data_IF_501269434609
#
_entry.id   IF_501269434609
#
_cell.length_a   1.000
_cell.length_b   1.000
_cell.length_c   1.000
_cell.angle_alpha   90.00
_cell.angle_beta   90.00
_cell.angle_gamma   90.00
#
_symmetry.space_group_name_H-M   'P 1'
#
loop_
_entity.id
_entity.type
_entity.pdbx_description
1 polymer ?
#
# COMPACT_ATOMS: atom_id res chain seq x y z
N UNK A 1 47.06 -10.75 -20.07
CA UNK A 1 46.65 -9.79 -20.01
C UNK A 1 45.02 -10.78 -20.21
N UNK A 2 44.33 -11.05 -19.34
CA UNK A 2 43.41 -12.21 -19.32
C UNK A 2 41.95 -11.21 -19.11
N UNK A 3 41.33 -10.98 -20.29
CA UNK A 3 40.07 -9.87 -19.88
C UNK A 3 39.42 -11.14 -19.33
N UNK A 4 38.59 -11.46 -18.25
CA UNK A 4 37.12 -11.55 -18.14
C UNK A 4 36.20 -11.52 -18.62
N UNK A 5 35.74 -11.59 -19.91
CA UNK A 5 34.61 -11.41 -20.23
C UNK A 5 33.41 -12.11 -19.01
N UNK A 6 33.51 -11.80 -17.95
CA UNK A 6 32.06 -11.85 -17.27
C UNK A 6 30.80 -11.13 -18.24
N UNK A 7 30.19 -12.17 -18.70
CA UNK A 7 28.74 -11.99 -19.31
C UNK A 7 27.68 -11.91 -18.23
N UNK A 8 27.67 -10.61 -17.95
CA UNK A 8 26.68 -10.47 -16.94
C UNK A 8 25.15 -10.95 -17.64
N UNK A 9 24.44 -11.75 -17.04
CA UNK A 9 22.89 -12.06 -17.34
C UNK A 9 22.27 -10.40 -17.65
N UNK A 10 21.35 -10.40 -18.72
CA UNK A 10 20.86 -8.89 -19.12
C UNK A 10 19.67 -8.92 -17.36
N UNK A 11 19.95 -7.03 -17.41
CA UNK A 11 19.91 -6.66 -15.84
C UNK A 11 18.58 -7.00 -15.78
N UNK A 12 17.20 -7.29 -16.62
CA UNK A 12 16.32 -7.57 -16.21
C UNK A 12 15.74 -9.40 -15.51
N UNK A 13 16.76 -10.09 -15.56
CA UNK A 13 16.69 -11.29 -15.39
C UNK A 13 17.45 -11.52 -14.04
N UNK A 14 18.00 -10.30 -13.24
CA UNK A 14 18.25 -10.29 -11.56
C UNK A 14 17.32 -10.48 -10.90
N UNK A 15 17.76 -11.67 -9.87
CA UNK A 15 16.81 -11.31 -8.85
C UNK A 15 17.31 -10.67 -7.62
N UNK A 16 15.96 -10.14 -7.59
CA UNK A 16 16.06 -8.87 -6.13
C UNK A 16 15.69 -9.11 -4.87
N UNK A 17 16.23 -9.24 -3.84
CA UNK A 17 15.85 -9.32 -2.63
C UNK A 17 15.21 -8.03 -2.07
N UNK A 18 14.27 -7.60 -1.71
CA UNK A 18 13.23 -6.34 -1.47
C UNK A 18 13.00 -6.64 0.28
N UNK A 19 13.08 -5.47 0.98
CA UNK A 19 12.81 -5.18 2.36
C UNK A 19 11.32 -4.51 2.44
N UNK A 20 10.58 -4.89 3.12
CA UNK A 20 9.67 -3.74 3.45
C UNK A 20 9.21 -3.64 5.08
N UNK A 21 9.19 -2.55 5.66
CA UNK A 21 9.44 -2.30 7.17
C UNK A 21 9.24 -1.00 7.78
N UNK A 22 8.43 -0.13 6.87
CA UNK A 22 7.81 1.26 6.83
C UNK A 22 7.48 1.58 7.99
N UNK A 23 6.14 0.58 8.36
CA UNK A 23 5.38 0.75 9.85
C UNK A 23 5.33 -0.48 10.07
N UNK A 24 4.38 -1.52 10.46
CA UNK A 24 4.11 -2.69 11.42
C UNK A 24 4.26 -4.30 10.50
N UNK A 25 4.24 -4.16 9.63
CA UNK A 25 4.46 -5.22 8.92
C UNK A 25 6.31 -5.16 8.69
N UNK A 26 6.78 -6.73 8.98
CA UNK A 26 8.15 -7.14 8.80
C UNK A 26 8.27 -7.73 7.42
N UNK A 27 8.57 -7.46 6.04
CA UNK A 27 8.62 -8.30 4.97
C UNK A 27 10.03 -8.50 4.12
N UNK A 28 10.24 -9.72 3.57
CA UNK A 28 11.27 -9.39 2.63
C UNK A 28 10.53 -10.40 1.19
N UNK A 29 10.90 -10.27 0.33
CA UNK A 29 10.50 -10.74 -0.61
C UNK A 29 11.84 -11.10 -1.99
N UNK A 30 11.39 -12.22 -3.08
CA UNK A 30 12.31 -12.20 -4.11
C UNK A 30 11.72 -11.99 -5.67
N UNK A 31 12.16 -11.11 -6.16
CA UNK A 31 11.60 -11.21 -7.64
C UNK A 31 12.80 -11.03 -8.81
N UNK A 32 12.10 -11.49 -9.97
CA UNK A 32 13.04 -11.39 -11.00
C UNK A 32 12.32 -11.15 -12.01
N UNK A 33 12.55 -9.49 -12.41
CA UNK A 33 11.54 -9.19 -13.46
C UNK A 33 10.22 -8.93 -12.98
N UNK A 34 9.28 -9.34 -13.86
CA UNK A 34 8.07 -9.41 -13.31
C UNK A 34 7.21 -10.33 -12.45
N UNK A 35 8.43 -11.62 -12.09
CA UNK A 35 7.80 -12.62 -11.38
C UNK A 35 8.16 -12.18 -9.87
N UNK A 36 6.90 -12.92 -9.49
CA UNK A 36 7.24 -13.41 -7.29
C UNK A 36 7.55 -14.87 -7.42
N UNK A 37 8.91 -14.52 -6.78
CA UNK A 37 9.58 -16.18 -6.36
C UNK A 37 9.07 -16.49 -5.01
N UNK A 38 8.97 -15.96 -4.30
CA UNK A 38 8.82 -15.61 -3.19
C UNK A 38 8.33 -14.48 -2.30
N UNK A 39 7.26 -14.36 -1.16
CA UNK A 39 6.95 -13.00 -0.88
C UNK A 39 6.96 -13.83 1.12
N UNK A 40 7.56 -13.12 2.18
CA UNK A 40 6.70 -13.48 3.36
C UNK A 40 6.97 -12.27 4.45
N UNK A 41 5.63 -12.67 5.10
CA UNK A 41 5.57 -11.13 6.05
C UNK A 41 5.34 -11.66 7.43
N UNK A 42 5.53 -11.04 8.25
CA UNK A 42 5.58 -11.14 9.32
C UNK A 42 4.72 -9.79 10.26
N UNK A 43 3.50 -9.83 10.52
CA UNK A 43 2.60 -8.76 10.99
C UNK A 43 2.95 -8.67 12.13
N UNK A 44 2.76 -7.43 12.88
CA UNK A 44 3.08 -7.49 14.29
C UNK A 44 1.41 -6.80 15.00
N UNK A 45 0.67 -6.67 13.96
CA UNK A 45 -0.96 -6.16 14.42
C UNK A 45 -1.10 -7.00 16.31
N UNK A 46 -0.83 -8.51 16.29
CA UNK A 46 -1.17 -8.74 17.50
C UNK A 46 -0.45 -8.12 18.52
N UNK A 47 0.82 -7.70 18.24
CA UNK A 47 1.55 -6.64 19.51
C UNK A 47 0.72 -5.54 19.34
N UNK A 48 0.25 -4.44 18.84
CA UNK A 48 -0.38 -3.17 18.54
C UNK A 48 -1.66 -2.93 19.27
N UNK A 49 -2.51 -4.53 18.80
CA UNK A 49 -3.72 -4.55 19.13
C UNK A 49 -4.01 -4.44 20.28
N UNK A 50 -3.30 -4.34 21.38
CA UNK A 50 -3.19 -4.25 22.94
C UNK A 50 -3.45 -2.52 23.26
N UNK A 51 -2.74 -1.66 22.26
CA UNK A 51 -2.55 -0.25 22.08
C UNK A 51 -3.39 0.14 21.62
N UNK A 52 -4.17 -1.01 20.36
CA UNK A 52 -5.37 -0.04 19.58
C UNK A 52 -4.79 1.54 18.51
N UNK A 53 -3.55 0.67 17.93
CA UNK A 53 -2.89 1.23 17.06
C UNK A 53 -1.15 1.08 16.85
N UNK A 54 -0.68 1.77 15.89
CA UNK A 54 0.60 1.02 15.91
C UNK A 54 1.64 2.15 16.80
N UNK A 55 2.18 1.34 17.67
CA UNK A 55 3.47 2.37 18.43
C UNK A 55 4.94 2.46 17.68
N UNK A 56 5.21 2.85 17.48
CA UNK A 56 6.59 3.30 16.69
C UNK A 56 7.77 2.42 17.27
N UNK A 57 7.82 2.63 18.46
CA UNK A 57 9.20 2.12 19.76
C UNK A 57 9.14 0.20 19.29
N UNK A 58 7.63 0.40 19.55
CA UNK A 58 7.35 -1.42 19.62
C UNK A 58 7.74 -2.20 18.22
N UNK A 59 6.99 -1.30 17.00
CA UNK A 59 7.44 -1.77 15.77
C UNK A 59 8.86 -1.74 15.33
N UNK A 60 9.66 -0.79 15.86
CA UNK A 60 10.81 -0.92 14.98
C UNK A 60 11.76 -2.10 16.22
N UNK A 61 11.58 -2.48 17.50
CA UNK A 61 12.28 -3.26 18.25
C UNK A 61 11.88 -4.43 17.57
N UNK A 62 10.92 -4.61 17.30
CA UNK A 62 10.03 -6.31 16.73
C UNK A 62 10.77 -6.17 14.88
N UNK A 63 11.07 -5.56 14.48
CA UNK A 63 11.76 -5.39 13.33
C UNK A 63 13.20 -5.90 13.19
N UNK A 64 13.62 -5.46 14.05
CA UNK A 64 15.26 -6.11 14.84
C UNK A 64 15.32 -7.40 14.62
N UNK A 65 14.44 -7.95 15.70
CA UNK A 65 14.19 -9.55 15.60
C UNK A 65 13.65 -10.34 14.65
N UNK A 66 12.96 -9.69 13.97
CA UNK A 66 11.90 -10.38 12.78
C UNK A 66 12.45 -10.35 11.77
N UNK A 67 13.16 -9.58 11.39
CA UNK A 67 13.76 -9.22 9.95
C UNK A 67 14.68 -10.38 9.07
N UNK A 68 15.61 -10.75 9.73
CA UNK A 68 16.59 -12.44 9.50
C UNK A 68 15.89 -13.22 9.70
N UNK A 69 14.99 -13.61 10.66
CA UNK A 69 14.23 -14.79 10.19
C UNK A 69 13.48 -14.76 8.97
N UNK A 70 12.74 -13.11 8.72
CA UNK A 70 11.78 -12.91 7.47
C UNK A 70 12.42 -13.29 5.89
N UNK A 71 14.08 -12.72 6.15
CA UNK A 71 14.68 -12.93 4.77
C UNK A 71 15.08 -14.64 4.39
N UNK A 72 15.59 -15.54 5.74
CA UNK A 72 16.04 -16.30 5.40
C UNK A 72 15.07 -17.06 4.95
N UNK A 73 13.44 -17.01 5.29
CA UNK A 73 12.35 -17.77 4.82
C UNK A 73 12.03 -17.79 3.18
N UNK A 74 12.23 -16.43 2.90
CA UNK A 74 12.16 -15.54 1.79
C UNK A 74 13.13 -16.42 0.61
N UNK A 75 14.20 -16.70 0.89
CA UNK A 75 15.28 -17.10 0.32
C UNK A 75 14.90 -18.37 0.08
N UNK A 76 15.07 -18.82 1.64
CA UNK A 76 14.46 -20.50 1.57
C UNK A 76 13.20 -20.89 0.23
N UNK A 77 11.94 -20.52 0.43
CA UNK A 77 10.68 -20.54 -0.46
C UNK A 77 11.38 -20.18 -1.59
N UNK A 78 11.85 -18.76 -1.87
CA UNK A 78 12.37 -18.94 -3.50
C UNK A 78 13.33 -19.72 -4.31
N UNK A 79 13.98 -20.89 -3.23
CA UNK A 79 15.29 -21.79 -3.40
C UNK A 79 16.24 -21.01 -4.08
N UNK A 80 16.64 -19.80 -3.47
CA UNK A 80 18.04 -19.32 -3.94
C UNK A 80 18.85 -18.69 -2.94
N UNK A 81 20.01 -18.57 -2.99
CA UNK A 81 20.99 -18.45 -1.87
C UNK A 81 21.22 -16.88 -2.06
N UNK A 82 21.95 -16.55 -0.88
CA UNK A 82 21.88 -14.90 -1.14
C UNK A 82 23.13 -14.53 -1.92
N UNK A 83 24.12 -15.42 -2.28
CA UNK A 83 25.04 -14.99 -3.32
C UNK A 83 24.39 -14.84 -4.96
N UNK A 84 23.33 -15.35 -5.05
CA UNK A 84 23.06 -15.40 -6.30
C UNK A 84 21.67 -13.97 -6.80
N UNK A 85 21.32 -13.17 -5.16
CA UNK A 85 21.09 -12.26 -5.15
C UNK A 85 21.88 -10.91 -6.16
N UNK A 86 21.40 -10.80 -7.19
CA UNK A 86 21.76 -9.55 -8.08
C UNK A 86 21.83 -7.66 -7.61
N UNK A 87 20.55 -7.77 -6.94
CA UNK A 87 20.41 -6.25 -6.39
C UNK A 87 19.63 -6.42 -4.76
N UNK A 88 19.99 -5.20 -4.25
CA UNK A 88 19.18 -5.48 -2.81
C UNK A 88 18.07 -3.90 -2.80
N UNK A 89 16.81 -3.54 -2.61
CA UNK A 89 16.43 -2.96 -2.19
C UNK A 89 15.39 -2.64 -0.92
N UNK A 90 15.18 -1.26 -0.44
CA UNK A 90 14.63 -1.69 1.12
C UNK A 90 13.70 -0.29 0.54
N UNK A 91 12.19 -0.22 0.96
CA UNK A 91 11.58 0.96 1.68
C UNK A 91 12.45 2.27 2.25
N UNK A 92 12.70 3.36 2.00
CA UNK A 92 13.67 4.53 2.33
C UNK A 92 12.27 5.53 2.84
N UNK A 93 11.11 5.44 2.16
CA UNK A 93 10.04 6.38 2.81
C UNK A 93 8.90 6.18 1.86
N UNK A 94 7.68 6.83 2.24
CA UNK A 94 7.41 7.19 3.53
C UNK A 94 7.50 6.44 4.49
N UNK A 95 7.06 6.57 6.01
CA UNK A 95 7.03 6.06 6.81
C UNK A 95 7.61 6.46 8.44
N UNK A 96 7.95 5.13 9.14
CA UNK A 96 8.11 5.10 10.48
C UNK A 96 9.53 5.35 10.82
N UNK A 97 10.41 6.62 10.86
CA UNK A 97 11.68 6.71 10.94
C UNK A 97 12.42 5.70 10.96
N UNK A 98 12.41 5.55 12.39
CA UNK A 98 13.36 4.11 13.38
C UNK A 98 12.84 2.21 12.34
N UNK A 99 12.08 2.38 11.95
CA UNK A 99 11.56 1.26 11.25
C UNK A 99 12.62 1.33 9.52
N UNK A 100 11.84 2.04 9.50
CA UNK A 100 12.47 2.02 7.77
C UNK A 100 14.47 2.26 7.58
N UNK A 101 14.64 2.42 9.27
CA UNK A 101 16.32 2.63 9.44
C UNK A 101 16.84 1.20 9.29
N UNK A 102 16.17 0.74 9.81
CA UNK A 102 16.24 -1.02 10.06
C UNK A 102 15.98 -1.68 8.43
N UNK A 103 15.32 -1.57 7.99
CA UNK A 103 15.39 -2.40 6.32
C UNK A 103 16.29 -2.29 5.09
N UNK A 104 16.30 -0.59 5.59
CA UNK A 104 17.71 0.22 4.87
C UNK A 104 18.71 -0.12 4.78
N UNK A 105 19.28 -0.33 6.12
CA UNK A 105 20.77 -0.55 7.15
C UNK A 105 20.87 -2.31 6.34
N UNK A 106 19.76 -2.95 6.50
CA UNK A 106 19.90 -4.22 6.22
C UNK A 106 20.32 -4.46 4.92
N UNK A 107 19.30 -3.77 4.27
CA UNK A 107 19.78 -3.83 2.38
C UNK A 107 21.23 -3.65 2.11
N UNK A 108 21.13 -1.92 2.56
CA UNK A 108 22.73 -1.78 2.21
C UNK A 108 23.61 -2.47 3.10
N UNK A 109 24.18 -3.58 4.17
CA UNK A 109 24.41 -4.18 4.57
C UNK A 109 24.82 -5.17 3.89
N UNK A 110 23.76 -5.84 3.06
CA UNK A 110 23.79 -6.60 2.58
C UNK A 110 24.34 -6.41 0.56
N UNK A 111 24.22 -5.06 0.43
CA UNK A 111 24.60 -5.27 -0.96
C UNK A 111 26.16 -4.69 -0.90
N UNK A 112 26.55 -4.35 -0.12
CA UNK A 112 28.08 -4.21 0.50
C UNK A 112 28.61 -5.50 0.58
N UNK A 113 28.44 -6.33 1.00
CA UNK A 113 29.15 -7.47 1.56
C UNK A 113 28.87 -8.07 0.20
N UNK A 114 27.87 -8.16 -0.77
CA UNK A 114 28.21 -8.76 -1.77
C UNK A 114 28.29 -7.90 -2.97
N UNK A 115 28.86 -7.09 -2.59
CA UNK A 115 29.38 -5.78 -3.88
C UNK A 115 27.94 -6.18 -4.92
N UNK A 116 26.83 -6.03 -4.65
CA UNK A 116 26.12 -5.72 -5.51
C UNK A 116 25.44 -4.45 -5.57
N UNK A 117 24.43 -3.76 -6.35
CA UNK A 117 23.44 -2.90 -6.02
C UNK A 117 22.38 -2.56 -4.95
N UNK A 118 22.30 -0.96 -4.91
CA UNK A 118 21.10 -0.88 -3.72
C UNK A 118 20.16 -0.16 -4.29
N UNK A 119 18.69 0.10 -4.29
CA UNK A 119 17.59 0.23 -4.69
C UNK A 119 16.97 0.93 -3.55
N UNK A 120 16.50 2.11 -3.19
CA UNK A 120 15.67 2.95 -2.45
C UNK A 120 14.26 3.12 -2.78
N UNK A 121 14.03 2.81 -2.60
CA UNK A 121 12.11 2.44 -2.93
C UNK A 121 11.13 3.69 -1.89
N UNK A 122 9.91 4.24 -3.20
CA UNK A 122 9.16 4.75 -2.33
C UNK A 122 8.17 4.16 -1.73
N UNK A 123 7.66 3.68 -0.12
CA UNK A 123 6.71 3.05 -0.12
C UNK A 123 5.36 3.28 -0.92
N UNK A 124 4.78 4.38 -1.36
CA UNK A 124 3.76 4.78 -1.93
C UNK A 124 3.82 4.11 -4.00
N UNK A 125 4.70 4.72 -4.00
CA UNK A 125 5.58 3.75 -5.33
C UNK A 125 4.51 2.13 -5.65
N UNK A 126 5.60 1.76 -4.31
CA UNK A 126 4.97 -0.09 -4.18
C UNK A 126 3.38 0.14 -4.61
N UNK A 127 2.75 0.70 -3.83
CA UNK A 127 1.30 0.07 -3.47
C UNK A 127 0.74 0.72 -4.96
N UNK A 128 1.53 2.21 -5.38
CA UNK A 128 1.22 2.50 -6.51
C UNK A 128 0.81 1.43 -8.00
N UNK A 129 2.14 1.19 -7.94
CA UNK A 129 2.42 0.11 -8.83
C UNK A 129 1.65 -1.39 -8.96
N UNK A 130 1.61 -1.70 -7.56
CA UNK A 130 1.28 -3.48 -7.57
C UNK A 130 0.02 -3.63 -8.41
N UNK A 131 -1.02 -3.09 -8.74
CA UNK A 131 -2.33 -3.81 -9.67
C UNK A 131 -1.10 -4.08 -10.69
N UNK A 132 -0.32 -3.77 -11.33
CA UNK A 132 0.56 -4.17 -12.25
C UNK A 132 1.48 -5.40 -12.09
N UNK A 133 1.89 -5.49 -10.67
CA UNK A 133 2.48 -6.81 -10.93
C UNK A 133 1.76 -7.84 -11.33
N UNK A 134 2.99 -8.62 -12.38
CA UNK A 134 2.42 -9.68 -12.75
C UNK A 134 1.38 -9.71 -14.33
N UNK A 135 1.05 -8.26 -14.40
CA UNK A 135 0.23 -8.10 -15.53
C UNK A 135 1.15 -8.00 -16.97
N UNK A 136 0.99 -9.23 -17.83
CA UNK A 136 1.73 -9.01 -19.35
C UNK A 136 2.05 -7.65 -19.88
N UNK A 137 0.96 -6.64 -19.85
CA UNK A 137 1.23 -5.48 -20.53
C UNK A 137 2.01 -4.56 -19.70
N UNK A 138 2.54 -4.96 -17.86
CA UNK A 138 3.15 -4.00 -17.06
C UNK A 138 2.51 -2.39 -16.92
N UNK A 139 3.20 -2.00 -16.32
CA UNK A 139 2.50 -0.23 -16.16
C UNK A 139 2.09 0.22 -17.38
N UNK A 140 1.33 1.05 -17.49
CA UNK A 140 -0.12 1.50 -18.27
C UNK A 140 -0.77 2.79 -17.63
N UNK A 141 -0.71 3.87 -18.91
CA UNK A 141 -1.30 4.89 -18.05
C UNK A 141 -2.83 4.94 -17.67
N UNK A 142 -3.10 5.35 -16.19
CA UNK A 142 -4.09 5.37 -15.48
C UNK A 142 -4.55 5.99 -14.30
N UNK A 143 -5.71 6.56 -14.23
CA UNK A 143 -6.04 6.92 -12.87
C UNK A 143 -5.38 5.75 -11.47
N UNK A 144 -5.13 5.96 -10.40
CA UNK A 144 -4.72 5.10 -9.22
C UNK A 144 -5.47 5.57 -8.40
N UNK A 145 -6.06 4.77 -7.21
CA UNK A 145 -6.39 5.30 -5.76
C UNK A 145 -5.60 4.14 -4.80
N UNK A 146 -5.04 5.01 -4.33
CA UNK A 146 -3.71 4.52 -3.04
C UNK A 146 -4.73 4.63 -1.83
N UNK A 147 -5.19 3.29 -1.36
CA UNK A 147 -5.85 3.97 -0.06
C UNK A 147 -5.62 2.48 1.04
N UNK A 148 -4.66 3.23 2.10
CA UNK A 148 -4.44 2.19 3.24
C UNK A 148 -4.72 3.35 4.60
N UNK A 149 -4.20 2.63 5.49
CA UNK A 149 -4.24 3.12 6.92
C UNK A 149 -3.62 4.58 6.90
N UNK A 150 -2.79 4.94 6.41
CA UNK A 150 -1.82 5.93 6.35
C UNK A 150 -2.00 7.21 5.50
N UNK A 151 -2.35 6.77 4.15
CA UNK A 151 -2.68 7.44 3.23
C UNK A 151 -3.60 7.09 2.24
N UNK A 152 -4.60 8.05 1.68
CA UNK A 152 -5.72 8.32 0.85
C UNK A 152 -4.91 9.52 -0.53
N UNK A 153 -4.81 8.71 -1.88
CA UNK A 153 -4.23 9.51 -2.67
C UNK A 153 -5.00 8.99 -3.94
N UNK A 154 -5.23 10.15 -4.99
CA UNK A 154 -5.58 9.67 -6.14
C UNK A 154 -4.67 10.50 -7.02
N UNK A 155 -3.73 9.63 -8.13
CA UNK A 155 -2.59 9.69 -8.94
C UNK A 155 -3.11 9.31 -10.16
N UNK A 156 -2.85 10.33 -11.23
CA UNK A 156 -2.57 9.81 -12.62
C UNK A 156 -1.13 9.45 -12.98
N UNK A 157 -0.93 8.13 -12.95
CA UNK A 157 0.47 7.35 -13.96
C UNK A 157 -0.05 7.88 -15.57
N UNK A 158 0.76 7.97 -16.04
CA UNK A 158 1.48 8.35 -17.67
C UNK A 158 2.03 7.86 -17.89
N UNK A 159 3.23 7.29 -17.72
CA UNK A 159 3.70 6.21 -17.55
C UNK A 159 4.77 5.45 -16.26
N UNK A 160 5.73 4.74 -16.07
CA UNK A 160 6.24 4.15 -15.07
C UNK A 160 7.31 5.73 -14.80
N UNK A 161 7.44 6.06 -13.19
CA UNK A 161 8.13 6.83 -13.05
C UNK A 161 8.26 8.55 -13.48
N UNK A 162 6.40 8.52 -14.27
CA UNK A 162 5.78 9.86 -14.64
C UNK A 162 4.33 9.83 -13.85
N UNK A 163 4.42 10.56 -12.89
CA UNK A 163 3.38 10.53 -12.02
C UNK A 163 2.44 11.72 -11.46
N UNK A 164 1.12 12.00 -11.84
CA UNK A 164 0.72 13.62 -11.03
C UNK A 164 -0.56 13.08 -10.22
N UNK A 165 -0.03 13.96 -9.04
CA UNK A 165 -1.06 13.74 -7.63
C UNK A 165 -2.05 14.41 -8.24
N UNK A 166 -3.17 13.93 -8.21
CA UNK A 166 -4.40 14.84 -8.35
C UNK A 166 -5.56 15.28 -7.01
N UNK A 167 -5.10 14.41 -6.22
CA UNK A 167 -5.85 14.84 -5.16
C UNK A 167 -5.00 13.84 -3.59
N UNK A 168 -5.60 13.92 -2.92
CA UNK A 168 -5.03 13.00 -1.37
C UNK A 168 -5.83 13.99 -0.39
N UNK A 169 -5.63 12.82 0.84
CA UNK A 169 -6.53 13.33 1.99
C UNK A 169 -6.10 14.59 2.80
N UNK A 170 -7.13 15.41 3.01
CA UNK A 170 -6.65 16.60 3.56
C UNK A 170 -6.61 16.33 5.48
N UNK A 171 -7.24 15.28 5.64
CA UNK A 171 -6.73 15.23 6.91
C UNK A 171 -6.67 13.46 7.67
N UNK A 172 -7.58 12.77 8.25
CA UNK A 172 -7.49 11.17 8.14
C UNK A 172 -7.29 10.72 6.92
N UNK A 173 -6.82 9.75 6.83
CA UNK A 173 -6.88 8.72 5.73
C UNK A 173 -7.98 7.58 5.55
N UNK A 174 -8.74 7.19 4.55
CA UNK A 174 -9.62 6.25 4.78
C UNK A 174 -9.33 5.18 5.89
N UNK A 175 -8.79 4.19 5.71
CA UNK A 175 -8.39 3.71 6.59
C UNK A 175 -8.56 3.82 8.34
N UNK A 176 -7.70 4.94 8.49
CA UNK A 176 -7.47 5.32 10.08
C UNK A 176 -8.53 6.05 10.27
N UNK A 177 -9.67 6.55 9.51
CA UNK A 177 -11.09 6.45 9.97
C UNK A 177 -11.90 5.22 10.25
N UNK A 178 -11.58 4.14 9.46
CA UNK A 178 -11.94 3.09 9.71
C UNK A 178 -11.67 2.65 10.83
N UNK A 179 -10.27 2.72 11.52
CA UNK A 179 -9.70 2.77 12.91
C UNK A 179 -10.44 3.22 13.90
N UNK A 180 -10.49 4.19 13.52
CA UNK A 180 -10.76 5.54 14.86
C UNK A 180 -12.11 5.20 15.12
N UNK A 181 -13.10 4.71 14.02
CA UNK A 181 -14.76 4.21 14.68
C UNK A 181 -14.65 3.26 14.85
N UNK A 182 -13.70 1.91 14.24
CA UNK A 182 -14.01 0.94 14.71
C UNK A 182 -13.38 1.14 16.09
N UNK A 183 -12.61 1.78 16.97
CA UNK A 183 -12.26 1.92 18.37
C UNK A 183 -13.66 2.31 18.84
N UNK A 184 -14.35 3.48 18.47
CA UNK A 184 -15.65 3.97 18.82
C UNK A 184 -16.26 3.34 19.21
N UNK A 185 -16.76 2.02 18.06
CA UNK A 185 -18.01 1.26 18.78
C UNK A 185 -17.32 -0.03 19.18
N UNK A 186 -15.89 -0.34 19.86
CA UNK A 186 -15.58 -1.37 20.64
C UNK A 186 -15.20 -2.39 19.71
N UNK A 187 -14.99 -2.34 18.39
CA UNK A 187 -14.31 -3.63 17.36
C UNK A 187 -13.06 -3.42 17.47
N UNK A 188 -12.41 -4.75 17.64
CA UNK A 188 -10.90 -5.11 17.92
C UNK A 188 -9.88 -3.90 16.48
N UNK A 189 -8.75 -3.87 16.81
CA UNK A 189 -8.23 -3.69 15.55
C UNK A 189 -7.50 -4.61 14.80
N UNK A 190 -7.32 -4.48 13.62
CA UNK A 190 -7.74 -3.00 13.42
C UNK A 190 -8.93 -3.04 12.41
N UNK A 191 -9.67 -1.75 12.69
CA UNK A 191 -10.84 -1.26 12.68
C UNK A 191 -11.60 -1.77 11.39
N UNK A 192 -10.83 -1.67 10.47
CA UNK A 192 -10.99 -1.61 8.98
C UNK A 192 -11.90 -3.06 9.02
N UNK A 193 -10.85 -3.90 9.02
CA UNK A 193 -11.73 -5.34 8.17
C UNK A 193 -12.50 -5.88 9.56
N UNK A 194 -12.65 -5.04 10.53
CA UNK A 194 -14.13 -5.72 11.45
C UNK A 194 -15.38 -5.20 11.53
N UNK A 195 -15.20 -3.61 10.74
CA UNK A 195 -15.89 -2.75 10.49
C UNK A 195 -16.90 -3.63 9.02
N UNK A 196 -15.56 -3.82 8.04
CA UNK A 196 -16.37 -4.58 6.67
C UNK A 196 -17.29 -5.86 6.76
N UNK A 197 -16.81 -6.55 8.41
CA UNK A 197 -17.53 -7.72 8.37
C UNK A 197 -18.64 -7.38 9.11
N UNK A 198 -18.45 -6.83 10.03
CA UNK A 198 -20.08 -6.59 10.49
C UNK A 198 -21.34 -6.04 9.70
N UNK A 199 -20.82 -4.97 8.67
CA UNK A 199 -21.46 -4.09 8.21
C UNK A 199 -22.50 -5.51 6.88
N UNK A 200 -21.60 -6.44 6.82
CA UNK A 200 -22.04 -7.49 6.05
C UNK A 200 -23.65 -7.75 6.46
N UNK A 201 -24.36 -7.63 5.45
CA UNK A 201 -25.94 -7.53 5.53
C UNK A 201 -26.90 -6.53 6.42
N UNK A 202 -26.07 -5.41 6.30
CA UNK A 202 -26.45 -4.14 7.01
C UNK A 202 -27.21 -3.51 5.80
N UNK A 203 -27.92 -2.39 6.83
CA UNK A 203 -28.47 -1.22 5.82
C UNK A 203 -27.79 -0.33 5.42
N UNK A 204 -26.89 -0.23 3.76
CA UNK A 204 -26.15 1.07 4.26
C UNK A 204 -27.01 2.47 4.19
N UNK A 205 -28.49 2.27 3.64
CA UNK A 205 -28.59 3.98 3.83
C UNK A 205 -29.37 4.15 5.36
N UNK A 206 -29.31 3.12 5.91
CA UNK A 206 -29.92 3.79 7.70
C UNK A 206 -29.39 4.52 8.21
N UNK A 207 -28.31 5.03 7.75
CA UNK A 207 -27.84 6.54 8.83
C UNK A 207 -27.10 7.45 7.54
N UNK A 208 -27.87 8.25 7.25
CA UNK A 208 -26.86 9.51 6.35
C UNK A 208 -25.88 10.12 7.08
N UNK A 209 -25.00 9.66 6.64
CA UNK A 209 -23.28 10.11 7.12
C UNK A 209 -22.64 10.88 6.66
N UNK A 210 -22.23 12.18 6.58
CA UNK A 210 -21.50 12.68 5.76
C UNK A 210 -20.52 12.60 4.36
N UNK A 211 -20.85 12.95 3.55
CA UNK A 211 -19.92 12.89 2.20
C UNK A 211 -19.10 13.93 1.80
N UNK A 212 -18.08 14.09 3.01
CA UNK A 212 -17.37 15.21 2.81
C UNK A 212 -16.34 15.58 1.72
N UNK A 213 -16.33 16.37 1.33
CA UNK A 213 -15.83 17.14 -0.18
C UNK A 213 -16.23 16.38 -1.31
N UNK A 214 -17.32 15.38 -1.39
CA UNK A 214 -18.06 14.62 -2.66
C UNK A 214 -17.94 15.63 -3.36
N UNK A 215 -18.88 17.55 -3.36
CA UNK A 215 -18.70 18.20 -4.37
C UNK A 215 -17.95 19.72 -4.09
N UNK A 216 -17.16 19.40 -3.78
CA UNK A 216 -16.01 20.84 -3.70
C UNK A 216 -15.43 20.85 -4.95
N UNK A 217 -15.18 20.15 -5.67
CA UNK A 217 -14.93 20.24 -7.42
C UNK A 217 -13.46 19.79 -7.75
N UNK A 218 -12.83 19.99 -7.01
CA UNK A 218 -11.22 19.18 -6.84
C UNK A 218 -11.15 17.91 -6.39
N UNK A 219 -10.29 17.02 -6.52
CA UNK A 219 -10.21 15.77 -6.11
C UNK A 219 -9.50 15.16 -4.51
N UNK A 220 -9.52 16.00 -3.98
CA UNK A 220 -9.21 15.72 -2.35
C UNK A 220 -9.89 15.41 -1.54
N UNK A 221 -9.74 14.67 -0.56
CA UNK A 221 -10.50 13.54 0.78
C UNK A 221 -10.25 14.40 1.41
N UNK A 222 -11.56 13.93 2.70
CA UNK A 222 -11.51 14.37 3.84
C UNK A 222 -12.44 13.08 4.58
N UNK A 223 -12.06 12.63 6.01
CA UNK A 223 -12.94 11.55 6.63
C UNK A 223 -12.53 11.89 7.97
N UNK A 224 -12.15 12.91 8.37
CA UNK A 224 -12.15 12.90 10.06
C UNK A 224 -13.59 13.06 10.56
N UNK A 225 -14.33 14.03 10.09
CA UNK A 225 -15.43 14.15 9.63
C UNK A 225 -16.24 13.35 10.62
N UNK A 226 -16.60 11.94 9.62
CA UNK A 226 -17.19 10.93 9.80
C UNK A 226 -16.90 10.25 11.19
N UNK A 227 -16.03 10.58 11.72
CA UNK A 227 -15.47 10.15 13.58
C UNK A 227 -16.48 10.62 14.14
N UNK A 228 -16.32 12.05 14.27
CA UNK A 228 -17.14 13.18 14.60
C UNK A 228 -18.88 12.37 14.69
N UNK A 229 -19.30 12.38 13.36
CA UNK A 229 -20.67 11.90 13.35
C UNK A 229 -20.99 11.22 13.62
N UNK A 230 -20.01 9.54 14.14
CA UNK A 230 -20.78 8.58 14.60
C UNK A 230 -20.78 8.96 15.92
N UNK A 231 -19.70 9.77 16.74
CA UNK A 231 -19.53 10.36 18.28
C UNK A 231 -20.56 10.79 18.83
N UNK A 232 -21.61 11.52 17.87
CA UNK A 232 -22.06 12.17 18.18
C UNK A 232 -23.63 11.70 17.75
N UNK A 233 -23.46 10.55 17.05
CA UNK A 233 -24.73 9.68 16.76
C UNK A 233 -24.53 8.44 17.98
N UNK A 234 -23.49 8.08 18.47
CA UNK A 234 -23.91 6.88 19.62
C UNK A 234 -24.77 6.85 20.68
N UNK A 235 -24.69 8.55 21.45
CA UNK A 235 -25.73 8.67 22.74
C UNK A 235 -27.26 8.31 22.08
N UNK A 236 -27.19 8.58 20.52
CA UNK A 236 -29.00 8.54 20.07
C UNK A 236 -29.23 7.30 19.47
N UNK A 237 -28.17 6.05 19.66
CA UNK A 237 -28.36 5.12 18.34
C UNK A 237 -29.80 4.53 18.70
N UNK A 238 -30.48 4.13 19.47
CA UNK A 238 -31.75 4.02 19.55
C UNK A 238 -31.40 2.10 19.68
N UNK A 239 -32.73 2.05 18.14
CA UNK A 239 -32.45 0.74 18.16
C UNK A 239 -32.46 0.64 16.86
N UNK A 240 -31.03 1.17 16.67
CA UNK A 240 -29.86 1.14 15.16
C UNK A 240 -29.29 0.17 14.93
N UNK A 241 -28.99 -1.12 14.62
CA UNK A 241 -28.57 -2.16 14.59
C UNK A 241 -26.82 -1.98 14.50
N UNK A 242 -26.00 -2.65 15.11
CA UNK A 242 -24.57 -2.29 14.53
C UNK A 242 -24.26 -2.39 13.35
N UNK A 243 -25.07 -4.09 12.62
CA UNK A 243 -24.48 -4.10 11.07
C UNK A 243 -24.97 -3.24 10.37
N UNK A 244 -26.18 -1.99 10.57
CA UNK A 244 -26.61 -1.00 9.50
C UNK A 244 -25.93 0.14 10.08
N UNK A 245 -25.62 0.58 11.13
CA UNK A 245 -24.64 1.59 11.11
C UNK A 245 -22.85 1.46 10.71
N UNK A 246 -22.55 0.43 10.50
CA UNK A 246 -21.14 0.03 10.17
C UNK A 246 -21.54 -0.11 8.39
N UNK A 247 -22.48 -0.45 7.93
CA UNK A 247 -22.85 -0.42 6.96
C UNK A 247 -23.00 1.25 6.04
N UNK A 248 -23.77 1.84 6.89
CA UNK A 248 -23.65 3.60 6.23
C UNK A 248 -22.77 3.61 6.60
N UNK A 249 -21.54 3.77 7.75
CA UNK A 249 -20.35 4.77 7.61
C UNK A 249 -19.21 3.94 6.70
N UNK A 250 -19.32 2.44 6.14
CA UNK A 250 -18.53 2.28 5.22
C UNK A 250 -19.09 2.80 3.68
N UNK A 251 -20.64 2.88 3.42
CA UNK A 251 -21.00 3.06 2.57
C UNK A 251 -20.88 4.66 2.03
N UNK A 252 -20.60 5.61 2.77
CA UNK A 252 -20.32 7.09 3.08
C UNK A 252 -18.49 7.17 2.69
N UNK A 253 -17.75 6.36 3.18
CA UNK A 253 -16.48 6.19 2.72
C UNK A 253 -16.37 5.56 1.27
N UNK A 254 -16.67 5.21 0.88
CA UNK A 254 -16.66 4.34 -0.15
C UNK A 254 -17.79 5.28 -1.55
N UNK A 255 -18.71 5.50 -1.09
CA UNK A 255 -18.97 6.40 -2.06
C UNK A 255 -18.23 8.10 -2.23
N UNK A 256 -17.48 8.26 -1.56
CA UNK A 256 -16.18 9.67 -2.08
C UNK A 256 -15.34 9.05 -2.75
N UNK A 257 -14.75 7.85 -2.36
CA UNK A 257 -13.64 6.99 -2.70
C UNK A 257 -14.13 7.18 -4.64
N UNK A 258 -14.95 6.12 -4.96
CA UNK A 258 -15.19 5.35 -6.40
C UNK A 258 -16.24 6.77 -7.00
N UNK A 259 -16.59 8.11 -6.45
CA UNK A 259 -17.19 9.14 -7.09
C UNK A 259 -16.06 10.34 -7.72
N UNK A 260 -15.51 10.14 -6.20
CA UNK A 260 -14.06 11.07 -7.25
C UNK A 260 -12.98 10.47 -7.83
N UNK A 261 -12.49 9.40 -7.57
CA UNK A 261 -11.84 8.42 -8.45
C UNK A 261 -12.43 8.13 -9.93
N UNK A 262 -13.88 8.42 -10.36
CA UNK A 262 -14.70 8.07 -11.81
C UNK A 262 -14.35 9.71 -12.41
N UNK A 263 -14.38 10.69 -11.40
CA UNK A 263 -14.82 12.01 -12.24
C UNK A 263 -13.29 12.07 -12.31
N UNK A 264 -12.26 11.70 -12.01
CA UNK A 264 -10.66 11.86 -12.02
C UNK A 264 -10.54 11.31 -13.83
N UNK A 265 -10.83 9.88 -13.92
CA UNK A 265 -10.66 8.75 -14.70
C UNK A 265 -11.07 9.80 -16.04
N UNK A 266 -12.12 10.46 -16.03
CA UNK A 266 -13.17 11.48 -17.17
C UNK A 266 -12.27 12.58 -17.05
N UNK A 267 -11.82 13.21 -16.08
CA UNK A 267 -11.25 14.73 -16.41
C UNK A 267 -10.03 14.75 -17.26
N UNK A 268 -9.12 13.14 -17.16
CA UNK A 268 -7.87 12.99 -17.53
C UNK A 268 -8.03 12.15 -18.46
N UNK A 269 -9.51 11.85 -18.73
CA UNK A 269 -9.49 11.12 -19.73
C UNK A 269 -8.71 9.55 -20.01
N UNK A 270 -8.45 8.69 -19.00
CA UNK A 270 -7.96 7.58 -18.72
C UNK A 270 -9.41 6.47 -18.83
N UNK A 271 -8.92 5.46 -19.34
CA UNK A 271 -9.90 4.54 -18.92
C UNK A 271 -9.56 3.22 -18.52
N UNK A 272 -8.27 3.64 -17.65
CA UNK A 272 -7.80 2.36 -16.62
C UNK A 272 -7.63 3.08 -15.32
N UNK A 273 -8.81 2.53 -14.29
CA UNK A 273 -8.70 2.69 -13.02
C UNK A 273 -7.69 1.24 -12.05
N UNK A 274 -6.76 1.65 -11.20
CA UNK A 274 -6.73 0.84 -10.86
C UNK A 274 -6.33 1.61 -9.01
N UNK A 275 -6.49 -0.17 -8.91
CA UNK A 275 -7.04 0.24 -7.06
C UNK A 275 -5.93 -0.37 -6.04
N UNK A 276 -5.36 0.05 -5.19
CA UNK A 276 -4.43 -0.50 -4.25
C UNK A 276 -3.95 -0.09 -2.67
N UNK A 277 -3.83 -0.62 -1.89
CA UNK A 277 -3.99 -0.32 -0.46
C UNK A 277 -4.84 -1.13 0.34
N UNK A 278 -4.24 -1.43 1.92
CA UNK A 278 -5.20 -2.27 2.83
C UNK A 278 -6.19 -2.25 2.24
N UNK A 279 -7.25 -0.82 2.45
CA UNK A 279 -8.80 -0.66 2.21
C UNK A 279 -9.29 -1.23 1.20
N UNK A 280 -8.39 -1.12 0.27
CA UNK A 280 -8.63 -2.01 -1.13
C UNK A 280 -8.97 -3.28 -1.18
N UNK A 281 -8.83 -3.82 0.08
CA UNK A 281 -9.43 -5.33 0.49
C UNK A 281 -11.08 -5.07 1.28
N UNK A 282 -11.47 -3.91 1.33
CA UNK A 282 -12.71 -3.82 1.48
C UNK A 282 -13.77 -4.27 0.66
N UNK A 283 -14.63 -4.90 0.36
CA UNK A 283 -15.72 -6.08 -0.16
C UNK A 283 -16.68 -5.24 -0.84
N UNK A 284 -17.34 -4.06 0.06
CA UNK A 284 -18.08 -3.07 -0.93
C UNK A 284 -17.42 -1.99 -1.74
N UNK A 285 -16.00 -1.80 -1.15
CA UNK A 285 -15.29 -0.74 -2.23
C UNK A 285 -15.23 -1.82 -3.45
N UNK A 286 -14.80 -3.11 -3.35
CA UNK A 286 -14.55 -3.47 -4.47
C UNK A 286 -15.87 -3.53 -5.48
N UNK A 287 -16.69 -4.20 -4.60
CA UNK A 287 -17.91 -4.12 -5.46
C UNK A 287 -18.44 -3.25 -6.17
N UNK A 288 -18.23 -2.12 -5.29
CA UNK A 288 -19.01 -0.46 -6.17
C UNK A 288 -17.95 -0.34 -7.51
N UNK A 289 -16.55 -0.42 -7.00
CA UNK A 289 -16.21 0.40 -8.30
C UNK A 289 -16.02 -0.83 -9.28
N UNK A 290 -16.24 -2.07 -9.04
CA UNK A 290 -16.75 -2.80 -10.46
C UNK A 290 -17.56 -2.73 -11.21
N UNK A 291 -18.55 -2.18 -10.20
CA UNK A 291 -19.95 -1.79 -10.67
C UNK A 291 -20.01 0.01 -11.55
N UNK A 292 -19.51 0.51 -11.29
CA UNK A 292 -19.52 1.99 -11.46
C UNK A 292 -18.21 2.08 -13.01
N UNK A 293 -16.98 1.13 -12.68
CA UNK A 293 -16.09 0.73 -13.80
C UNK A 293 -17.45 0.24 -14.78
N UNK A 294 -17.67 -0.88 -14.76
CA UNK A 294 -18.96 -1.50 -15.88
C UNK A 294 -19.64 -0.54 -16.48
N UNK A 295 -20.59 0.30 -15.87
CA UNK A 295 -21.10 1.65 -15.89
C UNK A 295 -21.11 2.35 -16.75
N UNK A 296 -19.29 2.78 -16.96
CA UNK A 296 -18.42 3.91 -17.23
C UNK A 296 -17.70 3.13 -18.85
N UNK A 297 -17.87 2.25 -19.08
CA UNK A 297 -17.23 1.22 -19.93
C UNK A 297 -15.87 1.80 -19.57
N UNK A 298 -15.26 1.61 -18.27
CA UNK A 298 -13.88 1.64 -17.68
C UNK A 298 -13.15 0.28 -17.16
N UNK A 299 -12.29 0.08 -17.19
CA UNK A 299 -11.44 -1.05 -17.12
C UNK A 299 -11.19 -0.78 -15.57
N UNK A 300 -10.81 -1.97 -14.70
CA UNK A 300 -11.01 -1.77 -13.27
C UNK A 300 -9.50 -2.62 -13.09
N UNK A 301 -8.36 -2.40 -12.04
CA UNK A 301 -6.94 -2.90 -12.07
C UNK A 301 -6.72 -3.01 -10.60
N UNK A 302 -7.34 -4.15 -9.94
CA UNK A 302 -7.10 -4.23 -8.59
C UNK A 302 -5.93 -5.07 -7.93
N UNK A 303 -5.00 -4.87 -7.18
CA UNK A 303 -3.86 -5.10 -6.80
C UNK A 303 -4.25 -6.87 -6.27
N UNK A 304 -4.08 -7.81 -6.14
CA UNK A 304 -3.98 -8.99 -5.40
C UNK A 304 -4.21 -9.18 -3.67
N UNK A 305 -4.93 -9.54 -2.97
CA UNK A 305 -4.87 -9.76 -1.56
C UNK A 305 -3.61 -9.22 -1.07
N UNK A 306 -2.82 -10.61 -1.55
CA UNK A 306 -1.34 -10.41 -0.79
C UNK A 306 -0.47 -8.91 -1.12
N UNK A 307 -0.89 -8.00 -2.42
CA UNK A 307 -0.28 -7.10 -2.64
C UNK A 307 -0.91 -5.72 -1.86
N UNK A 308 -1.74 -6.13 -1.43
CA UNK A 308 -2.69 -4.46 -1.36
C UNK A 308 -2.42 -4.19 0.23
N UNK A 309 -1.99 -4.81 1.17
CA UNK A 309 -1.35 -4.32 2.36
C UNK A 309 0.42 -4.99 2.25
N UNK A 310 1.33 -4.22 2.98
CA UNK A 310 2.24 -3.69 3.48
C UNK A 310 2.78 -5.15 3.12
N UNK A 311 3.59 -5.00 1.90
CA UNK A 311 4.67 -6.37 1.50
C UNK A 311 5.94 -5.76 0.77
N UNK A 312 7.00 -6.78 0.99
CA UNK A 312 7.91 -6.46 0.01
C UNK A 312 8.17 -7.21 -1.26
N UNK A 313 6.88 -7.65 -1.95
CA UNK A 313 6.76 -8.19 -3.27
C UNK A 313 6.59 -6.40 -3.91
N UNK A 314 5.50 -5.79 -3.83
CA UNK A 314 5.46 -4.66 -4.23
C UNK A 314 6.52 -3.69 -4.20
N UNK A 315 7.59 -3.87 -3.15
CA UNK A 315 9.02 -3.12 -3.57
C UNK A 315 9.64 -3.85 -4.12
N UNK A 316 9.88 -4.99 -4.52
CA UNK A 316 10.91 -5.47 -5.52
C UNK A 316 10.24 -5.18 -6.95
N UNK A 317 9.24 -5.45 -7.10
CA UNK A 317 8.66 -4.97 -8.69
C UNK A 317 8.94 -3.30 -8.83
N UNK A 318 8.77 -2.30 -7.94
CA UNK A 318 9.38 -0.84 -8.33
C UNK A 318 10.82 -1.09 -8.62
N UNK A 319 11.72 -2.35 -7.70
CA UNK A 319 13.14 -1.69 -7.70
C UNK A 319 13.72 -2.70 -9.25
N UNK A 320 12.55 -3.75 -9.87
CA UNK A 320 12.94 -4.39 -10.59
C UNK A 320 12.94 -3.78 -12.03
N UNK A 321 11.51 -2.94 -12.31
CA UNK A 321 11.21 -1.37 -12.91
C UNK A 321 12.57 -0.81 -12.97
N UNK A 322 12.87 0.37 -11.92
CA UNK A 322 13.83 0.75 -11.67
C UNK A 322 15.18 0.41 -12.69
N UNK A 323 15.99 -1.08 -12.14
CA UNK A 323 17.02 -1.49 -12.11
C UNK A 323 16.51 -2.19 -13.96
N UNK A 324 15.70 -2.13 -14.73
CA UNK A 324 14.91 -2.39 -16.36
C UNK A 324 15.71 -1.48 -16.39
N UNK A 325 15.03 0.17 -16.06
CA UNK A 325 15.78 1.48 -16.96
C UNK A 325 17.20 1.97 -16.44
N UNK A 326 18.01 0.87 -15.71
CA UNK A 326 19.25 1.76 -15.48
C UNK A 326 19.62 2.22 -14.27
N UNK A 327 18.69 2.11 -13.51
CA UNK A 327 18.52 3.23 -12.37
C UNK A 327 19.12 2.42 -11.12
N UNK A 328 19.65 2.45 -10.45
CA UNK A 328 20.17 2.25 -9.17
C UNK A 328 20.11 3.89 -7.75
N UNK A 329 20.45 3.16 -6.57
CA UNK A 329 20.38 4.29 -5.75
C UNK A 329 22.37 4.22 -5.22
N UNK A 330 22.53 5.77 -4.58
CA UNK A 330 23.59 5.60 -3.69
C UNK A 330 23.75 4.45 -2.49
N UNK A 331 24.98 4.35 -1.89
CA UNK A 331 24.28 3.59 -0.54
C UNK A 331 24.55 5.25 0.54
N UNK A 332 24.54 6.19 0.35
CA UNK A 332 24.63 7.18 0.70
C UNK A 332 22.93 7.59 0.92
N UNK A 333 22.25 7.01 0.01
CA UNK A 333 20.56 7.60 0.11
C UNK A 333 19.83 7.28 1.33
N UNK A 334 19.58 8.18 1.97
CA UNK A 334 19.09 8.27 3.22
C UNK A 334 17.57 8.14 3.46
N UNK A 335 16.75 7.34 4.20
CA UNK A 335 15.61 7.42 4.44
C UNK A 335 14.95 8.98 4.87
N UNK A 336 14.04 8.69 4.45
CA UNK A 336 13.11 9.97 4.55
C UNK A 336 11.45 9.83 5.19
N UNK A 337 11.23 10.24 5.99
CA UNK A 337 9.78 9.57 6.64
C UNK A 337 9.30 10.80 6.03
N UNK A 338 8.97 11.23 5.52
CA UNK A 338 7.73 12.21 4.98
C UNK A 338 8.23 12.17 3.08
N UNK A 339 8.85 11.25 3.03
CA UNK A 339 9.22 11.13 1.18
C UNK A 339 7.99 10.95 0.34
N UNK A 340 7.59 11.96 -0.61
CA UNK A 340 6.35 12.45 -1.24
C UNK A 340 6.81 11.59 -2.79
N UNK A 341 5.36 11.19 -3.08
CA UNK A 341 5.50 10.20 -4.41
C UNK A 341 5.56 11.46 -5.73
N UNK A 342 5.90 12.75 -5.64
CA UNK A 342 5.90 13.61 -6.69
C UNK A 342 6.37 14.77 -5.82
N UNK A 343 7.49 15.67 -6.30
CA UNK A 343 8.40 16.44 -5.80
C UNK A 343 7.36 18.05 -5.82
#
# INVERSE_FOLDING_TARGET
VLTDHHTSAPQAARCILAIETSCDETAAAVVRGGELLASEVASQIPLHAQYGGVVPEVASRNHLRTLKPVIERALSAARISIAEIGAFAATCGPGLASSLMIGTSVAKSLAIAQRKSFLAINHIEGHLLSPFFGTPEGVRPAVALVVSGGHTLLVEIEAFGRYRLLGQTQDDAAGEAFDKVGKLLGLPYPGGPQVNRVATGGDPARVDFPRSMLHSGDFDFSFSGLKTAVRYLIPKLGDIPMPDLCASFQEAIVDVLVTKTLRAAEATGRRLVALSGGVSCNTRLREKFRAACESNGLTLLVAGPALCTDNAAMIGYVAALKLAHGETSPLSADIDPNLRLVA
#
